data_IF_808345756975
#
_entry.id   IF_808345756975
#
_cell.length_a   1.000
_cell.length_b   1.000
_cell.length_c   1.000
_cell.angle_alpha   90.00
_cell.angle_beta   90.00
_cell.angle_gamma   90.00
#
_symmetry.space_group_name_H-M   'P 1'
#
loop_
_entity.id
_entity.type
_entity.pdbx_description
1 polymer ?
#
# COMPACT_ATOMS: atom_id res chain seq x y z
N UNK A 1 4.68 6.99 15.79
CA UNK A 1 5.25 6.36 15.15
C UNK A 1 4.52 6.02 13.74
N UNK A 2 4.93 5.12 12.73
CA UNK A 2 4.34 4.69 11.75
C UNK A 2 3.80 3.38 11.56
N UNK A 3 3.01 3.13 10.90
CA UNK A 3 2.44 1.71 10.36
C UNK A 3 2.63 1.83 8.87
N UNK A 4 2.42 0.81 8.41
CA UNK A 4 2.26 0.48 7.08
C UNK A 4 1.53 -0.77 6.65
N UNK A 5 1.13 -1.05 5.64
CA UNK A 5 0.64 -2.23 5.08
C UNK A 5 1.90 -2.62 3.93
N UNK A 6 2.66 -3.93 4.25
CA UNK A 6 3.85 -4.43 3.65
C UNK A 6 2.48 -5.73 2.92
N UNK A 7 3.16 -5.99 1.25
CA UNK A 7 2.45 -6.75 0.77
C UNK A 7 3.24 -7.45 0.45
N UNK A 8 3.04 -8.74 0.73
CA UNK A 8 3.79 -9.80 -0.25
C UNK A 8 3.12 -10.50 -1.78
N UNK A 9 3.84 -9.88 -2.77
CA UNK A 9 3.01 -10.21 -4.45
C UNK A 9 2.80 -11.63 -4.35
N UNK A 10 3.88 -11.96 -3.77
CA UNK A 10 4.56 -13.70 -4.06
C UNK A 10 3.14 -15.21 -3.24
N UNK A 11 2.17 -13.71 -2.73
CA UNK A 11 1.60 -14.10 -2.11
C UNK A 11 0.19 -14.77 -2.55
N UNK A 12 -0.21 -13.40 -3.61
CA UNK A 12 -1.00 -13.21 -3.58
C UNK A 12 -1.64 -13.42 -4.68
N UNK A 13 -3.33 -14.21 -4.51
CA UNK A 13 -3.76 -15.18 -5.55
C UNK A 13 -4.93 -14.77 -6.20
N UNK A 14 -5.04 -12.54 -6.58
CA UNK A 14 -5.59 -12.12 -6.84
C UNK A 14 -7.17 -12.20 -6.43
N UNK A 15 -7.90 -12.84 -5.37
CA UNK A 15 -9.18 -13.11 -5.04
C UNK A 15 -9.92 -12.18 -4.52
N UNK A 16 -9.32 -10.78 -5.04
CA UNK A 16 -10.49 -9.63 -4.22
C UNK A 16 -10.86 -9.33 -3.32
N UNK A 17 -10.88 -10.10 -1.97
CA UNK A 17 -10.91 -9.86 -0.65
C UNK A 17 -11.11 -8.98 -0.24
N UNK A 18 -9.95 -8.63 -0.21
CA UNK A 18 -9.49 -6.96 0.16
C UNK A 18 -9.80 -6.07 -0.31
N UNK A 19 -10.37 -5.87 -1.14
CA UNK A 19 -11.14 -5.09 -2.04
C UNK A 19 -12.57 -4.66 -1.78
N UNK A 20 -13.55 -5.96 -1.59
CA UNK A 20 -14.47 -5.93 -0.75
C UNK A 20 -14.75 -6.23 0.76
N UNK A 21 -13.97 -6.49 1.37
CA UNK A 21 -13.50 -5.95 2.58
C UNK A 21 -13.57 -4.45 2.86
N UNK A 22 -12.79 -3.80 1.88
CA UNK A 22 -12.43 -2.51 2.27
C UNK A 22 -13.69 -1.62 2.02
N UNK A 23 -14.25 -1.57 0.80
CA UNK A 23 -15.73 -1.31 0.99
C UNK A 23 -17.08 -1.92 2.11
N UNK A 24 -17.00 -2.76 1.95
CA UNK A 24 -17.96 -2.96 2.91
C UNK A 24 -17.76 -2.43 4.39
N UNK A 25 -16.83 -2.62 4.74
CA UNK A 25 -16.23 -1.81 6.13
C UNK A 25 -16.05 -0.20 6.24
N UNK A 26 -16.11 0.66 5.04
CA UNK A 26 -15.68 2.17 4.58
C UNK A 26 -16.97 2.95 4.31
N UNK A 27 -17.57 1.69 3.97
CA UNK A 27 -18.88 2.21 2.53
C UNK A 27 -20.04 1.68 2.69
N UNK A 28 -20.27 0.47 3.54
CA UNK A 28 -21.29 -0.44 4.14
C UNK A 28 -21.78 -0.95 2.88
N UNK A 29 -21.21 -1.84 1.86
CA UNK A 29 -21.41 -1.98 -0.29
C UNK A 29 -20.40 -2.89 0.22
N UNK A 30 -20.52 -3.90 -0.77
CA UNK A 30 -19.37 -5.01 -1.66
C UNK A 30 -19.71 -4.14 -2.73
N UNK A 31 -18.37 -3.52 -2.43
CA UNK A 31 -18.34 -2.93 -4.60
C UNK A 31 -17.05 -2.54 -4.18
N UNK A 32 -16.21 -3.52 -5.41
CA UNK A 32 -14.85 -3.08 -5.36
C UNK A 32 -14.26 -1.54 -6.10
N UNK A 33 -15.12 -1.12 -6.68
CA UNK A 33 -14.69 0.03 -7.06
C UNK A 33 -14.43 1.21 -6.23
N UNK A 34 -15.30 1.18 -5.38
CA UNK A 34 -15.43 1.90 -3.97
C UNK A 34 -14.23 1.86 -2.67
N UNK A 35 -13.91 0.81 -2.99
CA UNK A 35 -12.40 0.22 -1.89
C UNK A 35 -11.49 1.28 -1.95
N UNK A 36 -10.97 1.30 -1.03
CA UNK A 36 -9.43 1.97 -0.92
C UNK A 36 -8.11 1.22 -0.65
N UNK A 37 -8.25 0.82 -1.28
CA UNK A 37 -7.03 -0.78 -2.12
C UNK A 37 -7.82 -1.10 -3.56
N UNK A 38 -6.70 -1.59 -4.06
CA UNK A 38 -6.97 -1.57 -5.25
C UNK A 38 -5.91 -2.90 -5.97
N UNK A 39 -6.32 -3.35 -7.08
CA UNK A 39 -5.75 -5.41 -7.43
C UNK A 39 -5.62 -4.74 -8.28
N UNK A 40 -4.31 -4.47 -8.50
CA UNK A 40 -3.15 -4.22 -10.12
C UNK A 40 -3.09 -5.67 -10.68
N UNK A 41 -3.67 -5.61 -12.13
CA UNK A 41 -3.41 -7.11 -12.93
C UNK A 41 -2.29 -7.22 -13.76
N UNK A 42 -1.15 -7.82 -13.46
CA UNK A 42 0.02 -7.30 -14.57
C UNK A 42 -0.12 -8.67 -15.24
N UNK A 43 0.42 -8.88 -16.58
CA UNK A 43 0.02 -9.92 -17.38
C UNK A 43 1.77 -9.92 -18.08
N UNK A 44 2.35 -10.78 -17.79
CA UNK A 44 3.37 -11.36 -18.41
C UNK A 44 3.71 -12.85 -19.01
N UNK A 45 3.83 -12.23 -20.62
CA UNK A 45 3.97 -14.04 -21.14
C UNK A 45 2.97 -14.96 -20.81
N UNK A 46 1.51 -14.27 -20.89
CA UNK A 46 0.83 -15.84 -20.38
C UNK A 46 0.11 -16.15 -18.33
N UNK A 47 1.40 -15.40 -17.37
CA UNK A 47 1.65 -15.28 -16.37
C UNK A 47 0.85 -14.13 -15.78
N UNK A 48 0.27 -14.40 -14.53
CA UNK A 48 -0.66 -12.87 -14.69
C UNK A 48 -0.15 -13.20 -12.69
N UNK A 49 0.57 -11.51 -12.72
CA UNK A 49 0.77 -10.95 -11.10
C UNK A 49 -0.35 -10.45 -10.65
N UNK A 50 -0.43 -10.14 -9.26
CA UNK A 50 -1.43 -9.57 -8.76
C UNK A 50 -0.71 -9.10 -7.21
N UNK A 51 -0.97 -7.57 -7.84
CA UNK A 51 -0.56 -6.52 -6.43
C UNK A 51 -1.43 -5.71 -5.70
N UNK A 52 -1.79 -6.05 -4.66
CA UNK A 52 -2.97 -5.13 -3.80
C UNK A 52 -1.95 -4.11 -3.62
N UNK A 53 -2.53 -2.78 -4.48
CA UNK A 53 -2.14 -1.38 -4.07
C UNK A 53 -3.27 -0.93 -3.04
N UNK A 54 -2.26 0.19 -2.08
CA UNK A 54 -3.06 0.86 -1.00
C UNK A 54 -2.16 2.38 -1.34
N UNK A 55 -2.65 2.69 -0.05
CA UNK A 55 -2.09 4.14 -0.18
C UNK A 55 -0.85 3.91 0.87
N UNK A 56 0.25 4.33 0.53
CA UNK A 56 1.68 4.14 1.20
C UNK A 56 1.75 5.41 2.20
N UNK A 57 0.99 5.71 3.10
CA UNK A 57 1.30 6.34 3.80
C UNK A 57 2.52 7.60 4.00
N UNK A 58 2.72 8.24 2.70
CA UNK A 58 3.77 9.17 2.62
C UNK A 58 4.20 9.87 3.82
N UNK A 59 5.70 10.13 4.31
CA UNK A 59 5.64 11.02 5.27
C UNK A 59 5.27 12.36 4.49
N UNK A 60 5.89 12.95 3.41
CA UNK A 60 6.08 14.06 2.92
C UNK A 60 4.66 13.58 1.70
N UNK A 61 3.23 14.19 1.96
CA UNK A 61 2.14 13.78 1.66
C UNK A 61 2.13 14.84 0.48
N UNK A 62 2.17 14.38 -0.66
CA UNK A 62 1.93 15.51 -1.38
C UNK A 62 0.44 15.68 -2.02
N UNK A 63 -0.71 14.97 -1.48
CA UNK A 63 -1.94 14.60 -1.52
C UNK A 63 -2.56 16.04 -0.53
N UNK A 64 -1.84 15.97 0.97
CA UNK A 64 -2.16 16.80 1.88
C UNK A 64 -1.70 18.38 1.16
N UNK A 65 -0.48 18.66 0.95
CA UNK A 65 -0.08 20.17 0.20
C UNK A 65 -0.75 20.96 -0.70
N UNK A 66 -1.22 20.04 -1.07
CA UNK A 66 -2.19 20.12 -2.82
C UNK A 66 -3.25 20.58 -2.72
N UNK A 67 -4.06 20.12 -1.43
CA UNK A 67 -5.23 20.55 -0.97
C UNK A 67 -5.81 22.08 -0.65
N UNK A 68 -6.33 22.46 -1.08
CA UNK A 68 -6.78 24.21 -1.12
C UNK A 68 -7.85 24.26 0.11
N UNK A 69 -8.52 23.03 0.51
CA UNK A 69 -9.00 23.89 2.20
C UNK A 69 -7.89 23.19 3.09
N UNK A 70 -7.46 22.43 2.72
CA UNK A 70 -6.28 21.69 3.81
C UNK A 70 -7.81 20.31 4.90
N UNK A 71 -7.73 19.82 3.50
CA UNK A 71 -9.07 18.46 3.94
C UNK A 71 -8.36 17.45 4.80
N UNK A 72 -7.18 17.38 3.90
CA UNK A 72 -5.98 15.74 4.44
C UNK A 72 -4.99 16.48 5.57
N UNK A 73 -4.82 15.38 6.15
CA UNK A 73 -4.25 15.79 7.56
C UNK A 73 -3.17 14.08 7.85
N UNK A 74 -1.97 13.68 8.48
CA UNK A 74 -1.75 13.17 9.46
C UNK A 74 -2.85 13.35 10.58
N UNK A 75 -3.37 11.84 10.78
CA UNK A 75 -3.49 10.90 12.31
C UNK A 75 -2.56 10.88 12.78
N UNK A 76 -2.05 11.56 14.26
CA UNK A 76 -0.84 11.46 15.18
C UNK A 76 -1.32 10.22 15.89
N UNK A 77 -1.84 9.54 16.13
CA UNK A 77 -1.88 8.48 16.54
C UNK A 77 -1.83 7.15 15.86
N UNK A 78 -2.60 7.31 14.46
CA UNK A 78 -2.52 5.90 13.79
C UNK A 78 -0.82 6.36 12.76
N UNK A 79 -0.59 7.51 12.84
CA UNK A 79 0.32 7.87 11.18
C UNK A 79 -0.81 7.84 10.53
N UNK A 80 -1.86 7.25 9.71
CA UNK A 80 -2.12 7.00 8.96
C UNK A 80 -3.01 8.21 8.02
N UNK A 81 -2.93 8.58 7.03
CA UNK A 81 -3.84 9.60 6.22
C UNK A 81 -5.60 9.73 6.51
N UNK A 82 -5.76 11.11 7.13
CA UNK A 82 -7.06 11.37 7.26
C UNK A 82 -7.56 12.25 6.23
N UNK A 83 -8.95 12.49 6.08
CA UNK A 83 -9.33 13.53 5.29
C UNK A 83 -10.82 14.20 6.16
N UNK A 84 -10.81 15.41 5.97
CA UNK A 84 -11.78 15.93 7.05
C UNK A 84 -13.03 16.42 5.73
N UNK A 85 -13.91 15.65 5.95
CA UNK A 85 -15.37 15.47 5.03
C UNK A 85 -15.97 17.02 4.93
N UNK A 86 -15.91 18.06 5.80
CA UNK A 86 -16.48 19.13 6.07
C UNK A 86 -15.96 20.22 5.26
N UNK A 87 -14.48 19.79 5.65
CA UNK A 87 -13.60 20.72 4.38
C UNK A 87 -13.28 20.35 3.25
N UNK A 88 -13.79 19.04 2.68
CA UNK A 88 -13.43 17.98 1.21
C UNK A 88 -14.54 18.59 0.32
N UNK A 89 -14.07 19.47 -0.93
CA UNK A 89 -14.86 19.71 -1.52
C UNK A 89 -15.21 19.08 -3.28
N UNK A 90 -14.49 17.60 -3.04
CA UNK A 90 -14.26 16.99 -4.17
C UNK A 90 -13.77 17.46 -5.61
N UNK A 91 -12.86 18.40 -5.38
CA UNK A 91 -11.93 18.99 -6.16
C UNK A 91 -11.04 18.24 -7.22
N UNK A 92 -10.69 16.95 -6.49
CA UNK A 92 -9.78 15.74 -7.01
C UNK A 92 -8.18 16.43 -6.87
N UNK A 93 -8.05 17.09 -6.69
CA UNK A 93 -6.16 17.55 -6.80
C UNK A 93 -5.52 16.84 -5.84
N UNK A 94 -5.88 16.65 -4.68
CA UNK A 94 -5.35 15.29 -4.14
C UNK A 94 -4.94 14.01 -5.06
N UNK A 95 -5.93 13.49 -5.68
CA UNK A 95 -5.94 12.44 -6.68
C UNK A 95 -5.03 12.52 -7.69
N UNK A 96 -5.15 13.80 -8.38
CA UNK A 96 -3.73 14.47 -9.33
C UNK A 96 -2.37 14.12 -8.85
N UNK A 97 -2.08 14.71 -7.78
CA UNK A 97 -0.89 14.62 -7.15
C UNK A 97 -0.27 13.12 -6.31
N UNK A 98 -0.84 12.40 -6.77
CA UNK A 98 -0.84 10.94 -5.80
C UNK A 98 -0.23 10.28 -6.95
N UNK A 99 1.15 10.36 -6.66
CA UNK A 99 2.03 9.36 -8.11
C UNK A 99 1.78 7.66 -7.71
N UNK A 100 0.94 7.43 -6.95
CA UNK A 100 0.28 6.22 -6.99
C UNK A 100 -1.16 5.70 -6.92
N UNK A 101 -1.54 6.98 -7.71
CA UNK A 101 -3.13 6.41 -7.46
C UNK A 101 -4.20 6.45 -6.62
N UNK A 102 -3.48 6.27 -5.03
CA UNK A 102 -4.46 5.70 -4.10
C UNK A 102 -5.03 6.90 -3.74
N UNK A 103 -5.23 7.72 -3.63
CA UNK A 103 -6.71 9.05 -3.38
C UNK A 103 -7.25 9.15 -4.94
N UNK A 104 -8.31 9.24 -4.27
CA UNK A 104 -9.48 9.32 -5.77
C UNK A 104 -10.58 10.06 -4.69
N UNK A 105 -11.88 10.71 -5.98
CA UNK A 105 -13.27 10.76 -5.61
C UNK A 105 -14.11 9.86 -5.52
N UNK A 106 -14.93 9.72 -4.34
CA UNK A 106 -15.92 8.46 -4.32
C UNK A 106 -17.32 9.46 -5.00
N UNK A 107 -17.54 9.35 -5.83
CA UNK A 107 -18.65 10.15 -6.78
C UNK A 107 -19.79 10.24 -5.94
N UNK A 108 -20.26 8.72 -5.12
CA UNK A 108 -21.57 8.55 -4.34
C UNK A 108 -21.98 9.62 -3.39
N UNK A 109 -20.76 10.13 -2.61
CA UNK A 109 -20.63 11.16 -1.14
C UNK A 109 -20.38 12.55 -1.96
N UNK A 110 -19.62 12.52 -3.24
CA UNK A 110 -18.60 13.57 -3.89
C UNK A 110 -17.68 14.20 -2.97
N UNK A 111 -16.82 13.40 -2.27
CA UNK A 111 -15.46 13.61 -1.15
C UNK A 111 -14.31 12.82 -2.12
N UNK A 112 -13.04 13.44 -1.44
CA UNK A 112 -12.00 12.55 -1.60
C UNK A 112 -11.69 11.62 -0.65
N UNK A 113 -11.44 10.33 -0.90
CA UNK A 113 -11.36 9.14 -0.32
C UNK A 113 -9.95 8.61 -0.84
N UNK A 114 -9.21 8.16 0.67
CA UNK A 114 -7.83 7.60 0.94
C UNK A 114 -7.77 6.28 1.84
N UNK A 115 -7.26 5.72 1.84
CA UNK A 115 -6.37 4.71 2.52
C UNK A 115 -6.41 5.51 3.71
N UNK A 116 -7.35 5.11 5.08
CA UNK A 116 -7.31 5.71 6.67
C UNK A 116 -6.15 4.55 7.37
N UNK A 117 -6.03 3.37 6.71
CA UNK A 117 -5.40 2.22 7.68
C UNK A 117 -6.41 1.80 9.02
N UNK A 118 -7.87 1.74 8.27
CA UNK A 118 -8.70 1.35 9.32
C UNK A 118 -8.36 2.13 10.21
N UNK A 119 -7.98 3.11 10.55
CA UNK A 119 -7.14 3.46 12.05
C UNK A 119 -6.64 2.37 12.83
N UNK A 120 -6.11 1.95 12.61
CA UNK A 120 -4.70 0.93 12.70
C UNK A 120 -5.34 -0.57 13.50
N UNK A 121 -6.74 -0.75 12.34
CA UNK A 121 -7.41 -1.70 12.07
C UNK A 121 -7.44 -2.73 10.99
N UNK A 122 -6.31 -2.66 10.22
CA UNK A 122 -7.40 -2.93 8.60
C UNK A 122 -7.55 -4.29 8.43
N UNK A 123 -9.18 -3.48 7.67
CA UNK A 123 -9.61 -4.83 7.67
C UNK A 123 -9.29 -5.56 6.17
N UNK A 124 -8.93 -5.21 5.06
CA UNK A 124 -8.06 -5.73 4.41
C UNK A 124 -6.89 -6.83 4.78
N UNK A 125 -6.45 -6.68 5.82
CA UNK A 125 -5.59 -7.61 6.01
C UNK A 125 -5.99 -8.80 6.86
N UNK A 126 -7.45 -8.27 7.47
CA UNK A 126 -7.74 -9.57 8.21
C UNK A 126 -8.84 -10.60 7.52
N UNK A 127 -9.14 -9.91 6.17
CA UNK A 127 -10.12 -10.79 5.45
C UNK A 127 -8.90 -11.54 4.14
N UNK A 128 -7.67 -11.16 4.04
CA UNK A 128 -7.22 -11.26 3.26
C UNK A 128 -6.75 -13.30 3.60
N UNK A 129 -6.74 -14.17 2.60
CA UNK A 129 -7.03 -15.80 3.19
C UNK A 129 -5.07 -16.15 3.22
N UNK A 130 -4.75 -15.94 2.21
CA UNK A 130 -2.76 -16.11 1.29
C UNK A 130 -2.09 -15.30 2.51
N UNK A 131 -2.51 -14.30 3.43
CA UNK A 131 -1.22 -13.40 4.06
C UNK A 131 -0.52 -12.94 3.54
N UNK A 132 -1.62 -12.41 2.11
CA UNK A 132 -0.66 -11.35 0.85
C UNK A 132 -0.32 -9.79 1.86
N UNK A 133 -0.85 -9.63 2.64
CA UNK A 133 -1.05 -8.39 3.11
C UNK A 133 -0.87 -8.27 4.83
N UNK A 134 -0.21 -7.48 5.23
CA UNK A 134 0.44 -7.97 6.52
C UNK A 134 1.06 -6.10 7.04
N UNK A 135 0.25 -5.83 7.96
CA UNK A 135 0.30 -4.82 9.21
C UNK A 135 1.49 -4.55 10.06
N UNK A 136 2.51 -3.59 9.56
CA UNK A 136 3.66 -3.57 10.77
C UNK A 136 4.44 -2.56 10.93
N UNK A 137 5.32 -2.39 11.93
CA UNK A 137 5.00 -1.02 12.16
C UNK A 137 6.59 -0.92 10.86
N UNK A 138 6.79 0.80 10.34
CA UNK A 138 7.39 1.26 9.48
C UNK A 138 8.76 1.12 10.09
N UNK A 139 9.38 0.69 11.47
CA UNK A 139 10.51 0.43 11.37
C UNK A 139 11.05 -0.59 11.66
N UNK A 140 10.27 -1.44 11.93
CA UNK A 140 10.37 -2.86 11.57
C UNK A 140 10.70 -3.38 9.92
N UNK A 141 9.99 -2.91 9.08
CA UNK A 141 10.40 -3.44 8.07
C UNK A 141 11.49 -2.89 7.47
N UNK A 142 11.90 -1.41 7.72
CA UNK A 142 12.92 -1.19 7.10
C UNK A 142 14.62 -1.89 7.67
N UNK A 143 13.93 -2.31 8.81
CA UNK A 143 15.33 -3.32 9.49
C UNK A 143 15.83 -4.70 8.61
N UNK A 144 14.43 -5.31 8.35
CA UNK A 144 13.98 -6.80 8.13
C UNK A 144 14.57 -6.52 6.61
N UNK A 145 14.15 -5.58 5.61
CA UNK A 145 14.71 -5.23 3.98
C UNK A 145 16.02 -5.24 4.52
N UNK A 146 16.67 -4.03 5.08
CA UNK A 146 18.11 -4.49 5.16
C UNK A 146 19.29 -5.75 5.41
N UNK A 147 18.69 -6.30 6.30
CA UNK A 147 19.48 -7.57 6.60
C UNK A 147 19.01 -8.50 5.38
N UNK A 148 17.96 -8.38 5.01
CA UNK A 148 17.73 -9.53 3.83
C UNK A 148 18.62 -8.44 2.73
N UNK A 149 18.72 -7.88 2.41
CA UNK A 149 19.77 -7.47 1.38
C UNK A 149 20.69 -7.50 1.90
N UNK A 150 21.62 -7.01 3.20
CA UNK A 150 22.99 -7.46 2.83
C UNK A 150 23.38 -9.01 3.06
N UNK A 151 22.16 -9.77 3.57
CA UNK A 151 22.59 -11.29 2.92
C UNK A 151 22.53 -12.07 1.87
N UNK A 152 21.72 -11.30 0.47
CA UNK A 152 21.90 -11.10 -0.44
C UNK A 152 23.22 -10.57 -1.53
N UNK A 153 24.00 -9.45 -0.73
CA UNK A 153 24.99 -9.48 -1.18
C UNK A 153 25.95 -10.61 -0.33
N UNK A 154 26.02 -10.72 0.57
CA UNK A 154 27.37 -12.01 1.41
C UNK A 154 27.13 -12.70 0.17
N UNK A 155 25.61 -13.56 0.04
CA UNK A 155 25.47 -14.55 -0.79
C UNK A 155 25.96 -13.98 -2.50
N UNK A 156 26.00 -13.46 -2.96
CA UNK A 156 26.20 -12.66 -4.20
C UNK A 156 27.86 -12.59 -4.15
N UNK A 157 28.40 -12.06 -3.29
CA UNK A 157 30.10 -12.09 -3.04
C UNK A 157 30.96 -13.61 -3.24
N UNK A 158 29.97 -14.51 -2.52
CA UNK A 158 30.21 -15.88 -2.56
C UNK A 158 30.76 -16.35 -3.44
N UNK A 159 29.21 -16.54 -4.19
CA UNK A 159 29.24 -17.05 -5.47
C UNK A 159 30.25 -16.71 -6.43
N UNK A 160 31.19 -15.07 -6.48
CA UNK A 160 31.57 -14.52 -7.32
C UNK A 160 33.13 -15.20 -6.87
N UNK A 161 33.40 -15.76 -5.52
CA UNK A 161 35.01 -15.71 -5.39
C UNK A 161 34.80 -17.36 -5.69
N UNK A 162 33.99 -18.22 -5.98
CA UNK A 162 33.88 -19.41 -6.22
C UNK A 162 34.29 -19.81 -7.77
N UNK A 163 33.89 -18.70 -8.60
CA UNK A 163 34.28 -18.72 -10.00
C UNK A 163 35.64 -18.12 -10.42
N UNK A 164 36.05 -17.81 -9.15
CA UNK A 164 37.52 -17.05 -9.65
C UNK A 164 38.67 -18.13 -8.94
N UNK A 165 38.43 -19.45 -8.61
CA UNK A 165 39.86 -19.69 -7.92
C UNK A 165 40.68 -19.92 -9.09
N UNK A 166 41.61 -19.88 -9.85
CA UNK A 166 42.29 -20.51 -10.63
C UNK A 166 43.30 -21.30 -9.93
N UNK A 167 42.70 -22.74 -9.89
CA UNK A 167 43.11 -23.87 -9.47
C UNK A 167 43.32 -25.02 -10.31
N UNK A 168 43.84 -24.92 -11.43
CA UNK A 168 43.89 -25.78 -12.73
C UNK A 168 45.27 -25.41 -13.36
N UNK A 169 46.33 -25.46 -12.71
CA UNK A 169 48.01 -26.08 -13.64
C UNK A 169 47.59 -27.18 -13.73
#
# INVERSE_FOLDING_TARGET
>A
MGYVILIHADRCSGCQMCEVGCSLRNMGECNPERSRIRMIKSENNGQYDFVPSTCMQCETAMCELVCPNKAISRNLQTGARQIDESKCIGCSSCSYACPFGACFVDRTIGKSVVCTQCDGDPTCVKVCPSGALEYVSADQVNVALKRDAARRVIEATASTAATNNPASC
#
